data_IF_549254282304
#
_entry.id   IF_549254282304
#
_cell.length_a   1.000
_cell.length_b   1.000
_cell.length_c   1.000
_cell.angle_alpha   90.00
_cell.angle_beta   90.00
_cell.angle_gamma   90.00
#
_symmetry.space_group_name_H-M   'P 1'
#
loop_
_entity.id
_entity.type
_entity.pdbx_description
1 polymer ?
#
# COMPACT_ATOMS: atom_id res chain seq x y z
N UNK A 1 -13.42 17.96 -12.55
CA UNK A 1 -14.68 16.86 -12.10
C UNK A 1 -14.44 15.61 -12.61
N UNK A 2 -14.33 14.87 -11.47
CA UNK A 2 -13.98 13.34 -11.65
C UNK A 2 -14.91 12.69 -11.97
N UNK A 3 -14.43 11.59 -12.95
CA UNK A 3 -15.85 10.51 -13.40
C UNK A 3 -16.40 9.75 -12.33
N UNK A 4 -17.67 10.47 -12.33
CA UNK A 4 -18.93 9.72 -10.79
C UNK A 4 -18.73 8.11 -11.21
N UNK A 5 -19.10 7.89 -12.07
CA UNK A 5 -18.86 6.14 -12.21
C UNK A 5 -17.46 5.70 -13.09
N UNK A 6 -15.82 5.75 -12.31
CA UNK A 6 -15.19 5.00 -13.23
C UNK A 6 -15.44 3.83 -12.94
N UNK A 7 -15.34 3.17 -14.66
CA UNK A 7 -15.11 1.33 -14.94
C UNK A 7 -13.89 1.18 -14.54
N UNK A 8 -14.31 0.23 -13.65
CA UNK A 8 -12.66 -0.53 -13.05
C UNK A 8 -12.15 -1.04 -13.96
N UNK A 9 -10.46 -1.49 -13.70
CA UNK A 9 -10.13 -2.05 -14.97
C UNK A 9 -10.35 -3.44 -15.28
N UNK A 10 -10.59 -3.49 -16.70
CA UNK A 10 -11.57 -4.56 -17.10
C UNK A 10 -10.16 -6.31 -16.72
N UNK A 11 -11.34 -7.35 -16.31
CA UNK A 11 -10.59 -8.36 -16.02
C UNK A 11 -10.12 -9.31 -16.41
N UNK A 12 -9.74 -8.83 -18.07
CA UNK A 12 -8.63 -9.31 -18.64
C UNK A 12 -7.21 -9.26 -18.21
N UNK A 13 -6.54 -8.58 -17.19
CA UNK A 13 -5.48 -8.04 -16.88
C UNK A 13 -5.30 -8.49 -15.52
N UNK A 14 -3.80 -7.96 -15.27
CA UNK A 14 -2.87 -8.21 -13.79
C UNK A 14 -4.21 -7.77 -12.51
N UNK A 15 -4.39 -9.09 -12.07
CA UNK A 15 -5.39 -9.70 -10.91
C UNK A 15 -5.26 -8.06 -9.57
N UNK A 16 -6.47 -7.64 -9.33
CA UNK A 16 -6.13 -6.26 -8.74
C UNK A 16 -5.56 -6.43 -7.21
N UNK A 17 -5.28 -7.45 -6.86
CA UNK A 17 -4.51 -7.94 -5.53
C UNK A 17 -2.95 -7.93 -5.58
N UNK A 18 -2.89 -7.81 -7.02
CA UNK A 18 -0.86 -7.56 -7.41
C UNK A 18 -0.56 -6.27 -8.32
N UNK A 19 -1.89 -5.14 -8.67
CA UNK A 19 -1.60 -4.08 -9.15
C UNK A 19 -1.71 -2.96 -8.17
N UNK A 20 -0.50 -1.94 -8.62
CA UNK A 20 -0.90 -0.88 -7.79
C UNK A 20 -1.25 -0.38 -9.01
N UNK A 21 -1.87 0.89 -8.19
CA UNK A 21 -2.52 2.01 -9.61
C UNK A 21 -1.49 3.47 -9.38
N UNK A 22 -0.81 3.64 -10.44
CA UNK A 22 -0.28 5.00 -10.59
C UNK A 22 -0.92 5.58 -11.47
N UNK A 23 -1.68 6.85 -11.50
CA UNK A 23 -2.26 7.99 -12.03
C UNK A 23 -1.22 8.40 -12.83
N UNK A 24 -1.70 9.01 -14.27
CA UNK A 24 -0.82 9.68 -14.91
C UNK A 24 -0.27 10.85 -14.35
N UNK A 25 1.73 11.14 -14.78
CA UNK A 25 2.64 11.75 -13.90
C UNK A 25 2.35 12.72 -14.52
N UNK A 26 1.25 13.61 -15.60
CA UNK A 26 0.97 14.86 -15.72
C UNK A 26 -0.53 15.19 -15.39
N UNK A 27 -1.18 14.57 -14.77
CA UNK A 27 -2.72 14.46 -14.41
C UNK A 27 -2.51 15.34 -13.53
N UNK A 28 -3.90 15.51 -13.22
CA UNK A 28 -4.73 16.60 -12.22
C UNK A 28 -4.50 15.75 -11.06
N UNK A 29 -4.95 14.29 -11.03
CA UNK A 29 -4.70 13.75 -9.81
C UNK A 29 -3.27 14.03 -8.72
N UNK A 30 -2.31 13.52 -9.53
CA UNK A 30 -1.20 13.77 -8.92
C UNK A 30 -0.46 15.39 -8.29
N UNK A 31 -0.85 16.20 -9.85
CA UNK A 31 -0.68 17.78 -9.21
C UNK A 31 -1.37 17.83 -7.88
N UNK A 32 -2.66 17.93 -7.59
CA UNK A 32 -3.77 17.98 -6.22
C UNK A 32 -2.52 16.96 -5.32
N UNK A 33 -1.95 16.08 -5.50
CA UNK A 33 -0.88 15.40 -4.23
C UNK A 33 0.27 16.49 -4.14
N UNK A 34 0.39 17.70 -4.94
CA UNK A 34 1.28 17.95 -4.72
C UNK A 34 3.11 17.78 -5.48
N UNK A 35 2.47 17.01 -6.69
CA UNK A 35 3.10 16.66 -7.83
C UNK A 35 4.55 15.33 -7.42
N UNK A 36 5.49 15.30 -7.82
CA UNK A 36 6.62 13.92 -7.60
C UNK A 36 7.95 15.12 -7.00
N UNK A 37 7.78 16.22 -6.19
CA UNK A 37 8.75 16.67 -5.53
C UNK A 37 8.43 15.76 -4.49
N UNK A 38 9.98 15.55 -3.84
CA UNK A 38 10.77 14.85 -2.18
C UNK A 38 10.35 15.83 -1.51
N UNK A 39 10.07 17.25 -1.64
CA UNK A 39 9.92 18.06 -0.60
C UNK A 39 8.20 18.21 0.29
N UNK A 40 7.33 17.52 -0.78
CA UNK A 40 5.87 17.04 -0.64
C UNK A 40 5.85 16.30 0.14
N UNK A 41 5.10 16.54 1.45
CA UNK A 41 4.76 14.96 2.15
C UNK A 41 3.29 14.78 1.99
N UNK A 42 3.34 13.68 2.17
CA UNK A 42 2.21 12.64 1.89
C UNK A 42 1.30 12.22 2.72
N UNK A 43 0.24 12.14 3.66
CA UNK A 43 0.02 11.22 3.96
C UNK A 43 -0.76 10.32 4.01
N UNK A 44 -1.36 9.42 4.74
CA UNK A 44 -1.47 7.33 4.74
C UNK A 44 -2.44 7.54 3.58
N UNK A 45 -3.40 8.51 3.91
CA UNK A 45 -4.32 8.64 2.43
C UNK A 45 -3.98 8.73 1.15
N UNK A 46 -2.64 9.76 1.11
CA UNK A 46 -2.42 9.89 -0.62
C UNK A 46 -1.61 8.41 -0.40
N UNK A 47 -1.27 8.35 0.27
CA UNK A 47 0.13 6.72 0.11
C UNK A 47 -0.77 5.88 0.16
N UNK A 48 -2.15 5.49 0.60
CA UNK A 48 -3.07 4.24 0.25
C UNK A 48 -3.87 4.21 -1.20
N UNK A 49 -4.11 5.59 -1.44
CA UNK A 49 -4.40 5.76 -2.80
C UNK A 49 -4.03 4.82 -3.85
N UNK A 50 -2.59 4.68 -3.38
CA UNK A 50 -1.81 3.87 -5.06
C UNK A 50 -2.27 2.32 -4.67
N UNK A 51 -2.56 2.13 -3.89
CA UNK A 51 -2.88 0.74 -2.82
C UNK A 51 -4.73 0.29 -3.45
N UNK A 52 -5.36 1.02 -2.96
CA UNK A 52 -6.72 0.77 -2.71
C UNK A 52 -7.02 2.71 -3.46
N UNK A 53 -7.34 2.79 -4.51
CA UNK A 53 -7.28 4.38 -5.29
C UNK A 53 -9.18 4.66 -4.21
N UNK A 54 -9.10 5.78 -3.95
CA UNK A 54 -10.33 6.07 -3.16
C UNK A 54 -11.59 5.95 -4.25
N UNK A 55 -10.92 6.48 -5.54
CA UNK A 55 -12.29 6.35 -6.63
C UNK A 55 -12.41 5.20 -7.16
N UNK A 56 -12.15 3.86 -6.86
CA UNK A 56 -12.29 2.72 -7.10
C UNK A 56 -12.97 1.78 -6.02
N UNK A 57 -12.62 2.12 -4.96
CA UNK A 57 -12.46 1.26 -3.93
C UNK A 57 -12.67 2.43 -2.98
N UNK A 58 -13.58 3.03 -2.31
CA UNK A 58 -13.80 4.03 -1.53
C UNK A 58 -13.90 3.08 0.04
N UNK A 59 -14.71 2.05 -0.01
CA UNK A 59 -14.51 1.12 1.06
C UNK A 59 -13.06 0.87 1.61
N UNK A 60 -12.39 0.32 1.12
CA UNK A 60 -11.31 -0.47 1.00
C UNK A 60 -10.25 0.40 1.50
N UNK A 61 -9.75 1.69 0.67
CA UNK A 61 -9.04 3.42 0.61
C UNK A 61 -9.31 3.44 2.50
N UNK A 62 -10.78 3.53 2.92
CA UNK A 62 -10.78 3.72 3.75
C UNK A 62 -10.40 3.13 5.25
N UNK A 63 -10.67 1.84 4.90
CA UNK A 63 -10.25 0.39 5.99
C UNK A 63 -9.28 0.75 5.89
N UNK A 64 -8.55 0.75 4.57
CA UNK A 64 -6.86 0.53 4.86
C UNK A 64 -6.26 1.79 5.75
N UNK A 65 -6.66 3.04 5.37
CA UNK A 65 -5.78 4.17 6.03
C UNK A 65 -6.32 4.10 7.72
N UNK A 66 -7.33 3.59 7.87
CA UNK A 66 -8.08 3.56 9.54
C UNK A 66 -7.21 2.36 10.15
N UNK A 67 -6.82 1.85 9.29
CA UNK A 67 -6.23 0.63 9.94
C UNK A 67 -4.29 0.28 10.01
N UNK A 68 -3.96 1.56 8.98
CA UNK A 68 -2.65 1.86 8.88
C UNK A 68 -2.38 2.70 10.42
N UNK A 69 -3.25 3.75 10.31
CA UNK A 69 -3.30 4.67 11.49
C UNK A 69 -2.94 3.73 12.90
N UNK A 70 -4.32 2.67 13.12
CA UNK A 70 -4.17 1.76 14.38
C UNK A 70 -1.94 1.53 14.31
N UNK A 71 -1.86 0.76 13.41
CA UNK A 71 -0.50 0.34 12.87
C UNK A 71 0.37 1.58 13.54
N UNK A 72 0.68 2.29 12.60
CA UNK A 72 1.53 3.15 13.04
C UNK A 72 1.51 3.89 14.61
N UNK A 73 0.83 3.78 14.72
CA UNK A 73 0.47 4.46 16.88
C UNK A 73 0.69 3.38 17.23
N UNK A 74 1.33 2.07 17.02
CA UNK A 74 1.44 1.15 17.58
C UNK A 74 2.77 0.45 17.46
N UNK A 75 3.65 -0.35 18.09
CA UNK A 75 4.81 -0.80 18.15
C UNK A 75 4.15 -2.42 17.11
N UNK A 76 3.44 -2.85 17.63
CA UNK A 76 2.63 -3.74 16.97
C UNK A 76 1.08 -4.31 17.31
N UNK A 77 0.56 -5.04 16.20
CA UNK A 77 -1.20 -5.10 16.05
C UNK A 77 -1.36 -6.54 16.03
N UNK A 78 -2.00 -7.23 17.33
CA UNK A 78 -2.25 -8.29 17.79
C UNK A 78 -3.21 -8.75 16.97
N UNK A 79 -3.81 -10.15 17.36
CA UNK A 79 -5.25 -10.39 16.60
C UNK A 79 -6.47 -10.10 17.95
N UNK A 80 -6.10 -9.71 19.02
CA UNK A 80 -6.58 -8.85 20.19
C UNK A 80 -6.82 -7.53 19.78
N UNK A 81 -5.70 -7.07 19.03
CA UNK A 81 -6.38 -5.50 18.71
C UNK A 81 -7.08 -5.46 17.24
N UNK A 82 -6.57 -6.17 16.34
CA UNK A 82 -7.93 -6.43 15.42
C UNK A 82 -8.95 -6.59 15.67
N UNK A 83 -9.46 -7.43 16.33
CA UNK A 83 -10.96 -7.75 17.17
C UNK A 83 -11.53 -5.94 17.73
N UNK A 84 -10.76 -5.16 18.08
CA UNK A 84 -11.46 -4.16 19.02
C UNK A 84 -11.38 -3.34 18.30
N UNK A 85 -10.38 -3.12 17.31
CA UNK A 85 -10.39 -2.18 16.33
C UNK A 85 -11.54 -2.62 15.03
N UNK A 86 -11.92 -3.60 15.01
CA UNK A 86 -13.43 -4.11 14.31
C UNK A 86 -14.45 -3.73 14.77
N UNK A 87 -14.42 -3.99 16.18
CA UNK A 87 -16.05 -3.67 16.81
C UNK A 87 -16.17 -2.37 16.90
N UNK A 88 -14.98 -1.38 17.22
CA UNK A 88 -14.83 0.30 17.33
C UNK A 88 -15.41 0.74 16.33
N UNK A 89 -15.03 0.25 15.00
CA UNK A 89 -14.84 0.89 13.68
C UNK A 89 -15.82 0.48 12.85
N UNK A 90 -16.67 -0.72 13.37
CA UNK A 90 -17.93 -1.39 12.26
C UNK A 90 -17.21 -1.81 10.94
N UNK A 91 -16.27 -2.28 11.16
CA UNK A 91 -15.85 -2.74 9.75
C UNK A 91 -15.85 -4.34 9.69
N UNK A 92 -15.62 -4.96 8.27
CA UNK A 92 -16.06 -6.11 8.21
C UNK A 92 -14.38 -7.05 8.19
N UNK A 93 -14.57 -8.10 9.17
CA UNK A 93 -13.57 -8.79 9.78
C UNK A 93 -12.95 -9.71 7.79
N UNK A 94 -13.72 -9.60 7.23
CA UNK A 94 -13.60 -10.57 5.96
C UNK A 94 -13.11 -9.27 4.70
N UNK A 95 -13.54 -8.38 5.07
CA UNK A 95 -12.72 -7.47 4.29
C UNK A 95 -11.23 -7.21 4.44
N UNK A 96 -10.90 -6.66 6.34
CA UNK A 96 -9.81 -6.47 6.77
C UNK A 96 -8.55 -7.86 6.13
N UNK A 97 -9.14 -8.40 6.93
CA UNK A 97 -8.31 -9.77 7.18
C UNK A 97 -8.12 -10.85 5.69
N UNK A 98 -9.14 -10.65 4.60
CA UNK A 98 -9.19 -11.89 3.43
C UNK A 98 -8.76 -10.17 2.13
N UNK A 99 -8.58 -9.08 2.23
CA UNK A 99 -8.31 -8.14 0.88
C UNK A 99 -7.44 -6.71 1.40
N UNK A 100 -7.80 -6.39 2.76
CA UNK A 100 -6.72 -5.07 3.48
C UNK A 100 -5.37 -5.27 3.88
N UNK A 101 -5.43 -6.67 4.91
CA UNK A 101 -4.26 -6.97 5.30
C UNK A 101 -2.93 -7.79 4.06
N UNK A 102 -3.96 -8.64 3.45
CA UNK A 102 -3.25 -9.41 2.72
C UNK A 102 -2.24 -9.12 1.66
N UNK A 103 -3.12 -7.93 1.04
CA UNK A 103 -2.30 -6.81 -0.04
C UNK A 103 -1.20 -5.85 0.67
N UNK A 104 -1.92 -5.09 1.85
CA UNK A 104 -0.65 -4.65 2.61
C UNK A 104 0.40 -5.33 2.46
N UNK A 105 0.62 -6.57 2.97
CA UNK A 105 1.32 -7.33 3.26
C UNK A 105 2.18 -7.48 1.83
N UNK A 106 1.49 -8.02 1.30
CA UNK A 106 1.87 -8.03 -0.30
C UNK A 106 2.87 -7.26 -1.31
N UNK A 107 2.97 -5.71 -0.92
CA UNK A 107 3.27 -5.03 -1.23
C UNK A 107 4.43 -4.21 -0.62
N UNK A 108 4.23 -5.17 1.12
CA UNK A 108 5.33 -4.31 1.68
C UNK A 108 5.64 -3.17 2.93
N UNK A 109 3.86 -2.97 2.81
CA UNK A 109 3.62 -2.02 3.92
C UNK A 109 3.63 -2.62 5.55
N UNK A 110 3.08 -3.89 5.56
CA UNK A 110 2.92 -4.46 7.02
C UNK A 110 4.11 -5.45 6.61
N UNK A 111 4.84 -5.81 7.45
CA UNK A 111 5.14 -6.91 7.92
C UNK A 111 4.07 -8.61 8.70
N UNK A 112 4.25 -9.40 8.69
CA UNK A 112 3.60 -10.62 9.00
C UNK A 112 4.21 -11.25 9.76
N UNK A 113 4.82 -11.53 10.98
CA UNK A 113 5.24 -12.62 11.92
C UNK A 113 4.71 -13.54 12.61
N UNK A 114 5.07 -14.53 12.85
CA UNK A 114 4.05 -15.14 13.85
C UNK A 114 5.35 -15.57 15.24
N UNK A 115 4.62 -15.30 15.96
CA UNK A 115 5.42 -15.79 17.73
C UNK A 115 5.29 -17.59 17.43
N UNK A 116 6.45 -17.88 17.71
CA UNK A 116 6.85 -19.05 18.21
C UNK A 116 6.39 -19.44 19.53
N UNK A 117 5.04 -19.58 20.04
CA UNK A 117 4.82 -19.86 21.29
C UNK A 117 5.46 -21.43 21.48
N UNK A 118 6.72 -21.09 22.90
CA UNK A 118 7.39 -21.82 22.98
C UNK A 118 6.58 -23.14 23.94
N UNK A 119 5.86 -23.68 24.19
CA UNK A 119 5.17 -24.65 24.84
C UNK A 119 3.54 -25.51 23.86
N UNK A 120 3.21 -26.61 24.17
CA UNK A 120 2.43 -27.45 24.02
C UNK A 120 1.14 -26.95 23.29
N UNK A 121 0.87 -25.60 23.23
CA UNK A 121 -0.52 -24.97 23.31
C UNK A 121 -0.71 -24.54 21.87
N UNK A 122 -1.76 -24.99 21.18
CA UNK A 122 -2.51 -24.31 19.72
C UNK A 122 -2.47 -23.42 19.36
N UNK A 123 -1.74 -22.83 18.67
CA UNK A 123 -2.10 -21.45 17.82
C UNK A 123 -0.63 -20.35 17.70
N UNK A 124 -0.09 -20.17 17.03
CA UNK A 124 1.04 -19.49 16.34
C UNK A 124 0.12 -17.65 16.47
N UNK A 125 0.20 -16.80 17.26
CA UNK A 125 0.21 -15.88 17.70
C UNK A 125 0.36 -14.87 16.13
N UNK A 126 -0.72 -14.38 15.83
CA UNK A 126 -0.14 -13.08 14.38
C UNK A 126 0.21 -11.90 15.12
N UNK A 127 1.01 -11.36 14.74
CA UNK A 127 1.98 -10.24 14.85
C UNK A 127 2.05 -9.32 13.34
N UNK A 128 1.31 -8.59 13.32
CA UNK A 128 1.27 -6.99 12.25
C UNK A 128 2.68 -5.87 12.60
N UNK A 129 3.08 -5.52 11.83
CA UNK A 129 3.75 -4.31 12.13
C UNK A 129 4.23 -3.54 11.06
N UNK A 130 4.72 -1.73 10.73
CA UNK A 130 4.89 -1.81 9.39
C UNK A 130 6.20 -1.92 8.64
N UNK A 131 6.74 -1.73 7.86
CA UNK A 131 7.56 -2.42 7.04
C UNK A 131 7.99 -1.46 5.61
N UNK A 132 8.77 -1.23 5.87
CA UNK A 132 9.90 -0.43 4.92
C UNK A 132 10.09 -1.08 3.06
N UNK A 133 9.95 -2.67 3.55
CA UNK A 133 10.37 -3.16 2.17
C UNK A 133 9.49 -2.81 0.73
N UNK A 134 8.18 -1.75 0.53
CA UNK A 134 7.35 -0.78 0.04
C UNK A 134 8.65 0.06 -0.24
N UNK A 135 9.26 0.78 0.22
CA UNK A 135 10.12 2.03 -0.60
C UNK A 135 11.31 1.28 -0.37
N UNK A 136 11.60 0.23 0.12
CA UNK A 136 13.17 -0.53 -0.51
C UNK A 136 12.74 -1.05 -2.27
N UNK A 137 11.62 -1.52 -2.77
CA UNK A 137 11.03 -1.70 -3.96
C UNK A 137 11.05 -0.34 -4.86
N UNK A 138 10.28 0.47 -4.35
CA UNK A 138 10.72 1.71 -5.57
C UNK A 138 11.72 2.41 -5.43
N UNK A 139 12.31 2.59 -4.78
CA UNK A 139 13.76 3.12 -4.77
C UNK A 139 14.92 1.96 -5.31
N UNK A 140 14.88 0.90 -5.23
CA UNK A 140 15.57 0.27 -6.44
C UNK A 140 15.31 0.02 -7.82
N UNK A 141 13.80 0.19 -7.87
CA UNK A 141 13.45 -0.18 -9.79
C UNK A 141 13.58 1.85 -10.11
N UNK A 142 13.52 2.88 -9.10
CA UNK A 142 13.92 4.30 -9.87
C UNK A 142 15.58 4.49 -10.10
N UNK A 143 16.27 3.75 -8.79
CA UNK A 143 17.57 3.84 -9.27
C UNK A 143 17.94 2.89 -10.46
N UNK A 144 17.57 1.92 -10.72
CA UNK A 144 17.96 1.31 -12.29
C UNK A 144 17.62 2.10 -13.35
N UNK A 145 16.61 2.62 -13.47
CA UNK A 145 15.88 2.79 -14.25
C UNK A 145 16.96 4.04 -14.62
N UNK A 146 16.93 5.13 -13.67
CA UNK A 146 17.83 6.07 -14.10
C UNK A 146 19.46 5.78 -14.62
N UNK A 147 20.33 4.83 -13.62
CA UNK A 147 21.17 4.23 -14.15
C UNK A 147 21.19 3.82 -15.81
N UNK A 148 20.27 3.29 -16.34
CA UNK A 148 19.83 2.34 -17.87
C UNK A 148 19.60 4.25 -18.66
N UNK A 149 18.64 5.12 -17.92
CA UNK A 149 19.33 6.57 -19.18
C UNK A 149 20.09 7.15 -19.17
N UNK A 150 21.03 7.35 -17.92
CA UNK A 150 22.23 7.81 -17.72
C UNK A 150 23.46 7.23 -18.90
N UNK A 151 22.78 6.05 -18.72
CA UNK A 151 24.20 5.02 -19.65
C UNK A 151 24.12 5.33 -20.56
N UNK A 152 22.91 5.36 -21.36
CA UNK A 152 22.17 5.31 -22.59
C UNK A 152 22.32 7.02 -23.02
N UNK A 153 21.98 8.03 -22.60
CA UNK A 153 22.73 9.28 -22.90
C UNK A 153 24.26 9.53 -23.21
N UNK A 154 25.13 8.76 -22.13
CA UNK A 154 26.46 9.11 -22.36
C UNK A 154 26.92 8.61 -23.91
N UNK A 155 26.36 6.80 -24.06
CA UNK A 155 26.65 6.92 -25.22
C UNK A 155 26.25 7.56 -26.60
N UNK A 156 25.23 8.22 -26.53
CA UNK A 156 25.29 9.00 -27.38
C UNK A 156 25.65 10.58 -27.68
N UNK A 157 26.45 11.12 -26.60
CA UNK A 157 27.46 11.52 -26.80
C UNK A 157 28.54 11.59 -27.19
N UNK A 158 29.07 10.06 -27.58
CA UNK A 158 30.36 9.49 -27.43
C UNK A 158 30.52 9.01 -29.11
N UNK A 159 29.19 9.02 -29.84
CA UNK A 159 29.21 8.49 -31.32
C UNK A 159 28.48 9.79 -31.89
#
# INVERSE_FOLDING_TARGET
>A
MGNPKPKPPASGGLPASESLWLPPHYGGELRKKGGLDKTVYWDVEEVVDFIFPRRYQPTYHAVACDFLALVLERDYVMKKDIKDFLKAKNYSKSTLENKIIPKLVRFGLLKREREITSGLGKGRALILSESLTFSNYLERIGFAWNMLVSTSRKKKVKG
#
